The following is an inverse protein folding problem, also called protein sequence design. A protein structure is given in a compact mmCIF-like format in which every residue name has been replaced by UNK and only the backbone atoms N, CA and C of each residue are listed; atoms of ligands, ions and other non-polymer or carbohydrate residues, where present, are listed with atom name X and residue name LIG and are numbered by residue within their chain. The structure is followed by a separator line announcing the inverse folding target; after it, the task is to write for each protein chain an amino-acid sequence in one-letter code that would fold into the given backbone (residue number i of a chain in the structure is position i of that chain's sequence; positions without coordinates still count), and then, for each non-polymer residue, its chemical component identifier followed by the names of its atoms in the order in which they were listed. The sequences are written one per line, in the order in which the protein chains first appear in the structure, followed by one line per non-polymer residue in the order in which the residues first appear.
data_IF_318827693938
#
_entry.id   IF_318827693938
#
_cell.length_a   1.000
_cell.length_b   1.000
_cell.length_c   1.000
_cell.angle_alpha   90.00
_cell.angle_beta   90.00
_cell.angle_gamma   90.00
#
_symmetry.space_group_name_H-M   'P 1'
#
loop_
_entity.id
_entity.type
_entity.pdbx_description
1 polymer ?
#
# COMPACT_ATOMS: atom_id res chain seq x y z
N UNK A 1 -10.78 4.51 -18.46
CA UNK A 1 -10.99 5.41 -19.43
C UNK A 1 -12.12 4.73 -20.19
N UNK A 2 -11.73 4.23 -21.31
CA UNK A 2 -12.43 3.42 -22.22
C UNK A 2 -13.68 3.27 -22.07
N UNK A 3 -14.67 3.35 -20.60
CA UNK A 3 -15.99 2.87 -20.24
C UNK A 3 -16.29 3.61 -20.15
N UNK A 4 -15.80 5.29 -20.01
CA UNK A 4 -16.25 6.74 -19.32
C UNK A 4 -15.74 7.57 -20.23
N UNK A 5 -14.88 7.53 -21.25
CA UNK A 5 -14.44 8.59 -22.43
C UNK A 5 -13.71 9.50 -21.21
N UNK A 6 -13.20 9.11 -20.26
CA UNK A 6 -12.33 10.49 -19.36
C UNK A 6 -10.63 10.13 -19.76
N UNK A 7 -9.78 11.32 -19.18
CA UNK A 7 -8.84 10.69 -19.24
C UNK A 7 -7.84 10.23 -18.26
N UNK A 8 -6.33 10.24 -18.35
CA UNK A 8 -6.15 9.47 -17.21
C UNK A 8 -5.89 10.01 -16.30
N UNK A 9 -5.98 11.20 -16.00
CA UNK A 9 -5.94 11.30 -14.66
C UNK A 9 -7.03 11.39 -13.81
N UNK A 10 -8.18 11.90 -14.61
CA UNK A 10 -9.81 11.89 -13.86
C UNK A 10 -9.98 10.21 -13.52
N UNK A 11 -9.50 9.51 -14.15
CA UNK A 11 -9.41 8.01 -13.83
C UNK A 11 -8.72 7.69 -12.49
N UNK A 12 -7.72 7.87 -12.55
CA UNK A 12 -6.36 7.78 -11.21
C UNK A 12 -7.17 8.43 -9.99
N UNK A 13 -7.46 9.95 -10.04
CA UNK A 13 -8.21 10.72 -9.07
C UNK A 13 -9.69 9.89 -8.59
N UNK A 14 -10.24 9.15 -9.19
CA UNK A 14 -11.28 8.12 -9.05
C UNK A 14 -11.02 6.95 -8.18
N UNK A 15 -9.85 6.31 -8.97
CA UNK A 15 -9.43 5.28 -8.16
C UNK A 15 -8.66 5.66 -6.83
N UNK A 16 -7.99 6.97 -6.95
CA UNK A 16 -6.99 7.35 -5.31
C UNK A 16 -8.62 7.43 -4.26
N UNK A 17 -9.42 7.91 -4.50
CA UNK A 17 -11.17 7.90 -3.33
C UNK A 17 -10.90 6.94 -3.00
N UNK A 18 -10.79 5.77 -4.01
CA UNK A 18 -11.29 4.16 -3.44
C UNK A 18 -10.78 4.05 -2.99
N UNK A 19 -9.19 4.04 -3.06
CA UNK A 19 -8.04 3.64 -2.31
C UNK A 19 -8.37 3.88 -0.68
N UNK A 20 -8.43 5.37 -0.83
CA UNK A 20 -8.58 6.14 0.83
C UNK A 20 -9.81 5.97 1.26
N UNK A 21 -11.07 5.56 0.79
CA UNK A 21 -12.13 4.74 1.52
C UNK A 21 -11.96 3.73 2.13
N UNK A 22 -11.32 2.48 1.07
CA UNK A 22 -10.39 1.37 1.88
C UNK A 22 -9.96 1.40 2.88
N UNK A 23 -9.10 2.06 2.55
CA UNK A 23 -7.64 2.04 3.87
C UNK A 23 -8.86 2.88 4.82
N UNK A 24 -9.70 3.44 5.05
CA UNK A 24 -10.78 3.78 6.20
C UNK A 24 -11.73 2.77 6.55
N UNK A 25 -12.12 1.82 5.53
CA UNK A 25 -13.18 0.70 6.05
C UNK A 25 -11.53 -0.23 6.60
N UNK A 26 -10.89 -0.26 6.27
CA UNK A 26 -9.68 -1.08 6.65
C UNK A 26 -9.40 -0.84 8.54
N UNK A 27 -9.15 0.62 8.30
CA UNK A 27 -9.08 0.98 9.88
C UNK A 27 -10.04 0.72 11.02
N UNK A 28 -11.47 1.04 9.96
CA UNK A 28 -12.85 0.71 11.10
C UNK A 28 -13.08 -0.82 11.66
N UNK A 29 -12.35 -1.55 10.81
CA UNK A 29 -12.69 -3.07 10.63
C UNK A 29 -11.49 -3.36 12.26
N UNK A 30 -10.33 -2.86 11.94
CA UNK A 30 -9.14 -3.31 13.25
C UNK A 30 -9.73 -2.50 14.53
N UNK A 31 -11.05 -1.53 14.75
CA UNK A 31 -11.11 -1.17 15.83
C UNK A 31 -12.89 -1.62 16.03
N UNK A 32 -12.87 -2.65 15.60
CA UNK A 32 -13.91 -3.68 16.13
C UNK A 32 -13.48 -4.96 16.29
N UNK A 33 -14.09 -5.48 17.49
CA UNK A 33 -13.87 -7.11 17.95
C UNK A 33 -13.88 -8.03 16.70
N UNK A 34 -13.11 -8.59 16.61
CA UNK A 34 -12.98 -10.03 15.27
C UNK A 34 -12.52 -10.99 15.98
N UNK A 35 -13.18 -12.12 15.31
CA UNK A 35 -13.39 -13.47 15.03
C UNK A 35 -11.61 -13.96 15.26
N UNK A 36 -11.11 -13.15 13.72
CA UNK A 36 -9.77 -13.68 13.23
C UNK A 36 -8.62 -13.15 14.62
N UNK A 37 -7.62 -13.92 14.38
CA UNK A 37 -6.42 -13.46 14.98
C UNK A 37 -5.79 -12.13 14.77
N UNK A 38 -5.57 -11.84 15.41
CA UNK A 38 -4.30 -10.68 14.96
C UNK A 38 -3.21 -10.13 14.07
N UNK A 39 -2.83 -11.68 14.31
CA UNK A 39 -1.48 -11.67 13.76
C UNK A 39 -1.90 -12.39 12.06
N UNK A 40 -2.83 -12.99 11.92
CA UNK A 40 -3.26 -13.14 10.47
C UNK A 40 -3.60 -11.70 10.07
N UNK A 41 -4.71 -10.90 10.47
CA UNK A 41 -5.01 -9.47 9.72
C UNK A 41 -4.10 -8.85 9.84
N UNK A 42 -2.77 -8.65 10.65
CA UNK A 42 -1.50 -7.95 10.52
C UNK A 42 -1.14 -8.44 9.00
N UNK A 43 -0.60 -9.66 9.06
CA UNK A 43 -0.34 -10.08 7.72
C UNK A 43 -0.56 -9.56 6.44
N UNK A 44 -1.96 -9.57 6.21
CA UNK A 44 -3.04 -8.82 5.38
C UNK A 44 -2.70 -7.16 5.59
N UNK A 45 -2.76 -6.81 6.61
CA UNK A 45 -2.38 -5.49 6.39
C UNK A 45 -1.14 -5.08 6.10
N UNK A 46 0.14 -6.05 6.10
CA UNK A 46 1.07 -5.69 6.55
C UNK A 46 1.56 -5.24 4.79
N UNK A 47 1.18 -6.46 3.89
CA UNK A 47 0.90 -6.86 2.71
C UNK A 47 0.83 -5.14 1.95
N UNK A 48 -0.74 -5.13 2.19
CA UNK A 48 -1.56 -3.97 1.76
C UNK A 48 -0.48 -2.47 1.61
N UNK A 49 0.25 -2.80 2.55
CA UNK A 49 1.37 -1.62 3.15
C UNK A 49 2.52 -1.40 2.43
N UNK A 50 3.14 -2.91 2.39
CA UNK A 50 3.87 -2.86 1.21
C UNK A 50 4.10 -2.72 0.01
N UNK A 51 2.86 -3.04 -0.89
CA UNK A 51 2.23 -2.62 -2.09
C UNK A 51 2.46 -1.33 -1.98
N UNK A 52 1.52 -0.19 -1.16
CA UNK A 52 1.30 0.96 -1.01
C UNK A 52 2.80 2.07 -0.99
N UNK A 53 3.96 1.37 -0.83
CA UNK A 53 5.46 2.00 -0.51
C UNK A 53 5.68 1.43 -1.59
N UNK A 54 5.71 0.25 -2.57
CA UNK A 54 6.05 0.19 -4.04
C UNK A 54 5.61 0.69 -4.92
N UNK A 55 4.08 1.32 -4.73
CA UNK A 55 3.98 1.92 -6.03
C UNK A 55 3.57 3.25 -5.21
N UNK A 56 4.17 4.05 -4.71
CA UNK A 56 3.60 4.98 -4.31
C UNK A 56 4.47 6.57 -5.73
N UNK A 57 4.80 5.99 -6.03
CA UNK A 57 5.64 7.10 -6.99
C UNK A 57 5.74 6.40 -8.39
N UNK A 58 5.13 5.86 -8.51
CA UNK A 58 5.50 4.69 -10.17
C UNK A 58 5.80 3.12 -10.06
N UNK A 59 5.79 2.16 -11.20
CA UNK A 59 6.11 0.84 -10.70
C UNK A 59 7.85 0.65 -9.46
N UNK A 60 7.29 0.79 -8.55
CA UNK A 60 8.98 0.44 -7.89
C UNK A 60 8.89 -1.24 -7.77
N UNK A 61 8.31 -2.03 -7.67
CA UNK A 61 7.83 -3.52 -7.75
C UNK A 61 9.00 -4.10 -9.25
N UNK A 62 8.34 -3.25 -10.25
CA UNK A 62 9.33 -4.23 -11.21
C UNK A 62 10.69 -3.20 -11.81
N UNK A 63 10.45 -2.09 -11.42
CA UNK A 63 11.63 -0.66 -12.33
C UNK A 63 11.88 -0.59 -10.52
N UNK A 64 13.18 -1.20 -9.90
CA UNK A 64 13.51 -1.05 -8.36
C UNK A 64 14.06 0.53 -8.70
N UNK A 65 13.40 1.37 -8.08
CA UNK A 65 14.05 2.78 -7.85
C UNK A 65 14.32 3.10 -6.22
N UNK A 66 14.94 4.39 -5.99
CA UNK A 66 15.84 4.63 -5.28
C UNK A 66 15.32 4.28 -4.05
N UNK A 67 13.67 4.33 -3.91
CA UNK A 67 12.79 4.35 -2.83
C UNK A 67 12.69 2.85 -2.34
N UNK A 68 12.04 1.96 -2.70
CA UNK A 68 12.22 0.81 -2.61
C UNK A 68 13.78 0.15 -2.82
N UNK A 69 14.80 0.59 -3.68
CA UNK A 69 15.70 -0.13 -3.04
C UNK A 69 16.47 0.46 -1.42
N UNK A 70 16.19 1.58 -1.21
CA UNK A 70 16.60 2.12 0.18
C UNK A 70 15.70 1.91 1.15
N UNK A 71 14.59 1.41 0.59
CA UNK A 71 13.96 0.88 1.68
C UNK A 71 14.25 -0.56 2.74
N UNK A 72 14.69 -1.72 1.41
CA UNK A 72 15.08 -3.48 1.25
C UNK A 72 16.33 -2.37 2.05
N UNK A 73 17.32 -2.15 1.62
CA UNK A 73 18.68 -1.94 2.33
C UNK A 73 18.54 -1.64 3.45
N UNK A 74 17.57 -0.77 3.97
CA UNK A 74 17.76 -0.26 5.72
C UNK A 74 17.47 -1.14 6.58
N UNK A 75 15.81 -2.02 6.36
CA UNK A 75 15.19 -2.79 6.39
C UNK A 75 15.85 -4.31 6.72
N UNK A 76 16.61 -4.53 5.57
CA UNK A 76 17.20 -5.95 5.51
C UNK A 76 18.45 -6.61 5.34
N UNK A 77 19.39 -5.13 4.96
CA UNK A 77 21.11 -5.69 4.82
C UNK A 77 21.59 -4.51 5.88
N UNK A 78 21.39 -3.60 6.41
CA UNK A 78 22.24 -2.66 7.13
C UNK A 78 21.40 -2.63 8.45
N UNK A 79 22.88 -3.08 9.35
CA UNK A 79 22.71 -2.98 10.59
C UNK A 79 22.23 -1.83 11.20
N UNK A 80 21.60 -1.65 12.27
CA UNK A 80 21.15 -0.38 13.43
C UNK A 80 22.56 -0.67 14.07
N UNK A 81 22.90 0.31 14.04
CA UNK A 81 24.18 0.79 14.96
C UNK A 81 23.39 1.33 16.09
N UNK A 82 24.08 0.52 17.38
CA UNK A 82 24.18 1.16 18.44
C UNK A 82 24.84 2.20 19.17
#
# INVERSE_FOLDING_TARGET
MEEYGVIAQEAYDVFNKHVESAWKDVNKGFLKPTEMPTEVLNRVLNLARVINVLYKEGDGYTYVEKVAKGGISSLLIELITL
#
